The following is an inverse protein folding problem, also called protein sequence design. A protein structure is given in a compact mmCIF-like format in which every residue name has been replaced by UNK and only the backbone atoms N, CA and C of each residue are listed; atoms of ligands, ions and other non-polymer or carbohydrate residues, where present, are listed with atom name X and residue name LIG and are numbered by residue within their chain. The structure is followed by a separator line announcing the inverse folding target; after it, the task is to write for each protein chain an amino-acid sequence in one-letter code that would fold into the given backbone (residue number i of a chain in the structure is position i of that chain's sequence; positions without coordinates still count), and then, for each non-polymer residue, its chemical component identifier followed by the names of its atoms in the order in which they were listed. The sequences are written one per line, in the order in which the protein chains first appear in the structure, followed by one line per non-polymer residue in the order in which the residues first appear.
data_IF_217959535685
#
_entry.id   IF_217959535685
#
_cell.length_a   1.000
_cell.length_b   1.000
_cell.length_c   1.000
_cell.angle_alpha   90.00
_cell.angle_beta   90.00
_cell.angle_gamma   90.00
#
_symmetry.space_group_name_H-M   'P 1'
#
loop_
_entity.id
_entity.type
_entity.pdbx_description
1 polymer ?
#
# COMPACT_ATOMS: atom_id res chain seq x y z
N UNK A 1 -4.11 8.42 -12.87
CA UNK A 1 -3.26 8.84 -13.99
C UNK A 1 -1.87 8.27 -13.86
N UNK A 2 -1.62 7.91 -15.04
CA UNK A 2 -0.54 6.90 -15.00
C UNK A 2 0.62 7.95 -15.97
N UNK A 3 2.13 7.83 -15.50
CA UNK A 3 2.96 8.52 -16.57
C UNK A 3 3.07 7.23 -17.43
N UNK A 4 3.63 8.59 -18.64
CA UNK A 4 3.96 7.87 -19.85
C UNK A 4 5.20 6.77 -19.55
N UNK A 5 5.94 6.51 -18.69
CA UNK A 5 7.01 5.75 -18.08
C UNK A 5 6.79 4.57 -17.73
N UNK A 6 5.48 4.54 -17.22
CA UNK A 6 4.99 3.48 -16.06
C UNK A 6 5.13 2.22 -16.44
N UNK A 7 4.50 2.13 -17.21
CA UNK A 7 4.13 0.60 -18.18
C UNK A 7 5.91 -0.37 -18.54
N UNK A 8 6.22 0.76 -18.53
CA UNK A 8 8.23 0.40 -18.68
C UNK A 8 8.93 0.15 -18.23
N UNK A 9 8.82 0.95 -17.36
CA UNK A 9 9.52 0.64 -15.77
C UNK A 9 8.73 -0.42 -14.99
N UNK A 10 7.65 -0.57 -15.25
CA UNK A 10 7.05 -2.47 -14.76
C UNK A 10 7.50 -3.19 -15.03
N UNK A 11 7.39 -3.23 -16.59
CA UNK A 11 7.94 -4.21 -17.28
C UNK A 11 9.56 -4.65 -16.89
N UNK A 12 10.12 -3.47 -17.26
CA UNK A 12 11.75 -3.73 -17.02
C UNK A 12 12.09 -4.52 -15.71
N UNK A 13 11.44 -4.01 -14.60
CA UNK A 13 11.30 -4.41 -13.35
C UNK A 13 10.86 -6.00 -13.23
N UNK A 14 9.88 -6.40 -13.85
CA UNK A 14 9.22 -7.40 -13.67
C UNK A 14 10.12 -8.62 -14.29
N UNK A 15 10.65 -8.23 -15.46
CA UNK A 15 11.59 -8.83 -16.30
C UNK A 15 13.27 -9.29 -15.87
N UNK A 16 13.26 -8.32 -15.13
CA UNK A 16 14.81 -8.38 -14.37
C UNK A 16 14.69 -9.37 -12.99
N UNK A 17 13.55 -10.01 -12.30
CA UNK A 17 13.25 -10.15 -11.04
C UNK A 17 12.65 -11.89 -11.35
N UNK A 18 13.31 -12.61 -10.34
CA UNK A 18 12.86 -13.98 -10.82
C UNK A 18 11.73 -14.41 -10.34
N UNK A 19 11.35 -14.16 -9.10
CA UNK A 19 9.22 -14.52 -9.15
C UNK A 19 9.09 -13.54 -8.73
N UNK A 20 8.35 -12.58 -9.60
CA UNK A 20 7.81 -11.15 -9.07
C UNK A 20 6.21 -11.46 -9.00
N UNK A 21 6.11 -11.30 -7.71
CA UNK A 21 4.29 -11.09 -7.69
C UNK A 21 3.78 -9.74 -7.76
N UNK A 22 4.40 -8.62 -7.40
CA UNK A 22 3.48 -7.69 -7.99
C UNK A 22 4.77 -6.65 -7.98
N UNK A 23 4.38 -5.33 -9.09
CA UNK A 23 5.17 -4.04 -9.25
C UNK A 23 4.48 -3.31 -8.69
N UNK A 24 5.24 -2.12 -7.51
CA UNK A 24 4.58 -0.92 -7.66
C UNK A 24 5.41 0.51 -7.47
N UNK A 25 4.79 1.85 -7.70
CA UNK A 25 5.67 2.47 -7.99
C UNK A 25 5.54 4.00 -6.68
N UNK A 26 6.22 4.36 -6.32
CA UNK A 26 5.69 5.82 -5.97
C UNK A 26 4.47 6.29 -6.34
N UNK A 27 3.95 7.10 -6.22
CA UNK A 27 3.03 8.50 -6.44
C UNK A 27 2.98 10.28 -6.04
N UNK A 28 1.97 10.91 -6.68
CA UNK A 28 1.86 11.89 -6.32
C UNK A 28 -0.18 12.28 -6.53
N UNK A 29 -0.39 12.81 -5.65
CA UNK A 29 -1.72 13.20 -5.56
C UNK A 29 -1.93 14.23 -6.57
N UNK A 30 -3.12 14.28 -6.65
CA UNK A 30 -4.42 15.17 -7.73
C UNK A 30 -5.06 15.96 -6.74
N UNK A 31 -4.73 16.93 -6.41
CA UNK A 31 -5.80 17.87 -5.89
C UNK A 31 -6.59 18.90 -6.48
N UNK A 32 -7.48 19.08 -6.56
CA UNK A 32 -8.20 20.31 -7.57
C UNK A 32 -7.52 20.37 -8.68
N UNK A 33 -7.08 19.57 -9.44
CA UNK A 33 -6.39 19.59 -10.51
C UNK A 33 -5.13 19.48 -10.13
N UNK A 34 -4.31 19.71 -9.35
CA UNK A 34 -2.88 20.30 -8.76
C UNK A 34 -1.99 19.18 -8.53
N UNK A 35 -0.77 19.02 -8.97
CA UNK A 35 -0.22 17.94 -8.80
C UNK A 35 0.70 18.15 -7.01
N UNK A 36 0.01 17.24 -6.26
CA UNK A 36 0.76 17.49 -4.87
C UNK A 36 1.50 16.19 -4.67
N UNK A 37 3.18 16.80 -4.97
CA UNK A 37 4.07 15.44 -5.03
C UNK A 37 4.69 15.09 -3.80
N UNK A 38 4.57 15.68 -2.27
CA UNK A 38 4.85 15.48 -1.19
C UNK A 38 3.77 16.64 -0.12
N UNK A 39 3.30 16.00 1.02
CA UNK A 39 2.54 16.22 1.94
C UNK A 39 3.33 15.28 2.96
N UNK A 40 2.72 15.47 4.23
CA UNK A 40 2.65 13.92 5.79
C UNK A 40 2.57 12.96 5.55
N UNK A 41 1.25 12.62 4.83
CA UNK A 41 1.00 11.28 4.35
C UNK A 41 1.72 10.64 3.05
N UNK A 42 2.41 11.17 2.39
CA UNK A 42 3.18 10.80 1.82
C UNK A 42 4.47 10.52 1.90
N UNK A 43 5.34 11.60 2.69
CA UNK A 43 6.26 11.74 3.13
C UNK A 43 6.57 9.88 4.37
N UNK A 44 5.16 9.82 5.13
CA UNK A 44 5.17 8.85 6.28
C UNK A 44 5.24 7.46 5.03
N UNK A 45 4.22 7.17 4.50
CA UNK A 45 4.49 5.99 2.95
C UNK A 45 5.70 5.79 2.74
N UNK A 46 6.09 6.74 2.05
CA UNK A 46 7.90 6.78 2.08
C UNK A 46 8.94 6.02 2.77
N UNK A 47 8.62 6.85 3.98
CA UNK A 47 9.62 6.28 4.99
C UNK A 47 9.21 5.21 5.53
N UNK A 48 7.94 4.38 5.59
CA UNK A 48 7.60 2.99 5.91
C UNK A 48 8.32 2.01 4.44
N UNK A 49 8.61 2.71 2.83
CA UNK A 49 9.06 1.95 2.21
C UNK A 49 10.52 2.11 1.57
N UNK A 50 10.75 2.68 2.69
CA UNK A 50 12.32 2.74 2.67
C UNK A 50 13.32 1.29 2.75
N UNK A 51 13.13 -0.01 3.37
CA UNK A 51 13.43 -0.84 3.14
C UNK A 51 13.25 -1.33 2.01
N UNK A 52 12.37 -0.70 1.00
CA UNK A 52 12.14 -1.86 -0.17
C UNK A 52 13.29 -1.12 -1.15
N UNK A 53 13.71 0.02 -0.90
CA UNK A 53 14.66 0.40 -1.68
C UNK A 53 15.74 -0.48 -2.56
N UNK A 54 16.44 -1.24 -1.30
CA UNK A 54 17.51 -2.24 -1.27
C UNK A 54 16.97 -3.33 -2.24
N UNK A 55 16.73 -3.59 -3.27
CA UNK A 55 16.68 -4.70 -4.04
C UNK A 55 16.23 -5.91 -3.73
N UNK A 56 17.69 -6.62 -2.69
CA UNK A 56 17.71 -7.43 -2.29
C UNK A 56 16.30 -7.62 -0.72
N UNK A 57 15.72 -6.76 -0.41
CA UNK A 57 14.88 -7.04 0.60
C UNK A 57 13.35 -7.31 0.13
N UNK A 58 13.12 -7.02 -1.25
CA UNK A 58 12.29 -6.95 -1.99
C UNK A 58 11.10 -9.09 -1.79
N UNK A 59 12.48 -9.12 -1.81
CA UNK A 59 12.36 -10.62 -1.58
C UNK A 59 12.36 -11.17 -0.33
N UNK A 60 12.81 -10.29 0.42
CA UNK A 60 12.84 -10.86 1.86
C UNK A 60 11.22 -10.81 2.00
N UNK A 61 10.30 -11.99 3.10
CA UNK A 61 9.09 -11.92 3.61
C UNK A 61 9.03 -11.10 4.98
N UNK A 62 10.01 -11.21 5.94
CA UNK A 62 9.89 -10.80 6.63
C UNK A 62 10.15 -9.20 6.90
N UNK A 63 11.20 -8.28 5.77
CA UNK A 63 10.36 -6.72 5.57
C UNK A 63 9.45 -6.50 4.92
N UNK A 64 8.67 -7.29 4.22
CA UNK A 64 7.07 -6.93 3.58
C UNK A 64 6.10 -6.89 4.72
N UNK A 65 6.23 -7.72 5.65
CA UNK A 65 5.53 -8.20 6.55
C UNK A 65 5.65 -6.88 7.53
N UNK A 66 7.01 -6.41 7.73
CA UNK A 66 7.41 -5.53 8.82
C UNK A 66 6.79 -4.06 8.56
N UNK A 67 6.95 -3.92 6.86
CA UNK A 67 6.54 -2.91 6.51
C UNK A 67 5.17 -2.56 6.47
N UNK A 68 4.51 -3.78 5.90
CA UNK A 68 2.59 -3.87 6.18
C UNK A 68 2.30 -4.14 7.52
N UNK A 69 2.76 -4.46 8.76
CA UNK A 69 2.92 -4.06 10.20
C UNK A 69 2.46 -2.54 10.63
N UNK A 70 2.66 -1.95 10.27
CA UNK A 70 2.49 -0.22 10.17
C UNK A 70 1.68 0.49 9.47
N UNK A 71 0.46 -0.44 8.48
CA UNK A 71 -0.37 -0.23 8.24
C UNK A 71 -0.13 -0.23 6.46
N UNK A 72 -0.79 0.57 5.23
CA UNK A 72 -0.87 0.30 4.04
C UNK A 72 -0.23 1.17 3.36
N UNK A 73 1.48 0.62 3.36
CA UNK A 73 2.33 2.60 2.34
C UNK A 73 1.55 2.23 1.29
N UNK A 74 1.33 0.58 0.41
CA UNK A 74 1.53 0.22 -1.16
C UNK A 74 0.23 1.43 -1.47
N UNK A 75 0.39 2.22 -2.13
CA UNK A 75 -0.96 2.66 -2.98
C UNK A 75 -1.64 1.99 -4.36
N UNK A 76 -2.81 1.18 -4.00
CA UNK A 76 -3.58 -0.10 -4.76
C UNK A 76 -3.32 0.24 -6.47
N UNK A 77 -3.61 1.70 -7.00
CA UNK A 77 -3.65 2.01 -7.94
C UNK A 77 -2.37 2.23 -8.90
N UNK A 78 -1.52 2.21 -7.70
CA UNK A 78 0.12 2.14 -8.54
C UNK A 78 1.05 0.87 -8.29
N UNK A 79 -0.11 -0.08 -8.10
CA UNK A 79 0.12 -1.68 -8.48
C UNK A 79 0.14 -2.41 -10.06
N UNK A 80 0.80 -2.90 -10.24
CA UNK A 80 1.09 -4.08 -11.17
C UNK A 80 1.15 -5.29 -10.57
N UNK A 81 -0.05 -6.26 -11.53
CA UNK A 81 -0.10 -8.03 -11.54
C UNK A 81 0.68 -8.38 -11.87
N UNK A 82 1.59 -9.61 -11.13
CA UNK A 82 2.16 -10.63 -12.36
C UNK A 82 0.86 -11.99 -12.14
N UNK A 83 0.02 -11.41 -12.80
CA UNK A 83 -1.34 -13.20 -12.47
C UNK A 83 -0.43 -14.15 -12.68
N UNK A 84 0.47 -14.82 -13.29
CA UNK A 84 1.41 -16.33 -13.57
C UNK A 84 1.53 -16.62 -12.25
N UNK A 85 2.24 -15.76 -11.87
CA UNK A 85 2.66 -15.82 -10.11
C UNK A 85 1.64 -15.86 -8.92
N UNK A 86 0.53 -15.36 -8.74
CA UNK A 86 -0.73 -15.01 -8.11
C UNK A 86 -1.54 -16.56 -7.68
N UNK A 87 -2.40 -15.97 -7.13
CA UNK A 87 -3.67 -17.06 -6.54
C UNK A 87 -4.40 -16.25 -7.89
N UNK A 88 -5.67 -16.78 -8.32
CA UNK A 88 -6.88 -16.75 -8.96
C UNK A 88 -7.22 -15.51 -8.31
N UNK A 89 -7.70 -15.56 -7.15
CA UNK A 89 -8.32 -14.47 -6.30
C UNK A 89 -7.23 -13.64 -5.42
N UNK A 90 -7.02 -12.05 -5.90
CA UNK A 90 -6.09 -11.31 -4.93
C UNK A 90 -6.94 -10.70 -4.17
N UNK A 91 -7.73 -10.13 -4.47
CA UNK A 91 -8.76 -9.29 -3.60
C UNK A 91 -9.95 -10.21 -3.13
N UNK A 92 -10.34 -10.80 -1.64
CA UNK A 92 -11.67 -11.12 -1.48
C UNK A 92 -12.64 -9.80 -0.63
N UNK A 93 -13.66 -10.12 -0.68
CA UNK A 93 -14.84 -9.49 -0.55
C UNK A 93 -15.22 -9.53 0.97
N UNK A 94 -14.09 -9.38 2.32
CA UNK A 94 -14.02 -9.38 3.17
C UNK A 94 -13.73 -8.46 4.32
N UNK A 95 -13.20 -7.39 4.11
CA UNK A 95 -12.79 -5.96 3.82
C UNK A 95 -13.76 -5.01 2.71
N UNK A 96 -13.97 -3.77 3.59
CA UNK A 96 -14.83 -2.53 2.39
C UNK A 96 -13.42 -1.29 2.32
N UNK A 97 -13.04 -1.31 3.40
CA UNK A 97 -11.80 -0.20 3.41
C UNK A 97 -10.06 -0.81 3.35
N UNK A 98 -10.28 -1.58 3.88
CA UNK A 98 -9.08 -2.26 4.09
C UNK A 98 -8.71 -4.04 2.23
N UNK A 99 -9.53 -3.84 1.83
CA UNK A 99 -9.22 -5.12 0.89
C UNK A 99 -7.88 -4.83 0.35
N UNK A 100 -6.80 -3.89 0.11
CA UNK A 100 -5.71 -3.51 -0.21
C UNK A 100 -4.85 -4.17 0.29
N UNK A 101 -4.97 -3.38 1.56
CA UNK A 101 -4.22 -4.41 2.98
C UNK A 101 -4.08 -5.83 3.07
N UNK A 102 -5.34 -6.08 2.87
CA UNK A 102 -5.41 -7.78 3.07
C UNK A 102 -5.04 -8.48 2.12
N UNK A 103 -5.07 -7.85 0.71
CA UNK A 103 -4.43 -8.48 -0.33
C UNK A 103 -2.78 -8.28 -0.11
N UNK A 104 -2.34 -7.11 0.30
CA UNK A 104 -0.93 -7.27 0.33
C UNK A 104 -0.20 -8.22 1.57
N UNK A 105 -1.21 -8.40 2.40
CA UNK A 105 -0.90 -9.19 3.82
C UNK A 105 -0.67 -10.78 3.46
N UNK A 106 -2.03 -11.05 2.54
CA UNK A 106 -1.77 -12.62 2.33
C UNK A 106 -0.67 -12.57 0.96
N UNK A 107 -0.30 -11.70 0.14
CA UNK A 107 0.63 -11.78 -0.94
C UNK A 107 2.21 -11.71 -0.39
N UNK A 108 2.30 -10.85 1.10
CA UNK A 108 3.33 -10.79 1.54
C UNK A 108 3.94 -12.30 2.17
N UNK A 109 3.16 -13.22 2.45
CA UNK A 109 3.40 -14.54 3.01
C UNK A 109 3.84 -15.24 1.95
N UNK A 110 3.41 -15.14 1.09
CA UNK A 110 4.19 -16.37 -0.43
C UNK A 110 5.16 -16.12 -0.57
N UNK A 111 5.97 -16.75 -1.65
CA UNK A 111 7.55 -16.94 -2.09
C UNK A 111 7.07 -15.74 -3.00
N UNK A 112 8.02 -15.13 -3.12
CA UNK A 112 8.62 -14.16 -4.83
C UNK A 112 9.26 -12.56 -3.82
N UNK A 113 8.79 -12.01 -4.94
CA UNK A 113 9.35 -10.12 -4.54
C UNK A 113 8.37 -9.30 -4.92
N UNK A 114 8.29 -8.17 -4.32
CA UNK A 114 7.50 -7.24 -4.00
C UNK A 114 8.15 -6.02 -4.77
N UNK A 115 8.09 -5.90 -5.83
CA UNK A 115 9.12 -4.87 -6.77
C UNK A 115 8.68 -3.44 -6.46
N UNK A 116 9.51 -2.52 -6.35
CA UNK A 116 9.22 -1.52 -5.90
C UNK A 116 10.15 -0.56 -6.87
N UNK A 117 9.35 0.75 -6.82
CA UNK A 117 10.55 2.25 -7.71
C UNK A 117 9.87 3.15 -7.16
N UNK A 118 10.82 4.11 -7.17
CA UNK A 118 11.29 5.13 -6.13
C UNK A 118 10.27 6.39 -7.02
N UNK A 119 10.57 6.26 -8.23
CA UNK A 119 9.82 7.04 -9.33
C UNK A 119 8.38 7.55 -8.71
N UNK A 120 7.78 8.73 -9.49
CA UNK A 120 6.47 9.01 -9.11
C UNK A 120 6.03 8.98 -10.35
N UNK A 121 5.32 7.22 -11.08
CA UNK A 121 4.69 6.73 -11.80
C UNK A 121 3.24 7.17 -11.77
N UNK A 122 2.51 6.86 -10.98
CA UNK A 122 1.00 7.45 -10.90
C UNK A 122 0.59 8.53 -9.74
N UNK A 123 -0.32 8.87 -10.50
CA UNK A 123 -1.26 10.51 -10.21
C UNK A 123 -2.44 9.87 -9.11
N UNK A 124 -2.88 9.62 -7.69
CA UNK A 124 -3.83 9.13 -7.24
C UNK A 124 -4.89 10.50 -7.25
N UNK A 125 -5.98 10.96 -7.79
CA UNK A 125 -6.61 11.97 -7.74
C UNK A 125 -7.61 11.55 -6.20
N UNK A 126 -7.20 12.71 -5.46
CA UNK A 126 -8.72 12.48 -4.50
C UNK A 126 -9.82 13.95 -5.07
N UNK A 127 -11.18 13.47 -4.78
CA UNK A 127 -12.18 13.58 -4.52
C UNK A 127 -12.64 13.61 -3.17
N UNK A 128 -14.05 14.34 -3.28
CA UNK A 128 -15.03 14.13 -1.78
C UNK A 128 -15.70 12.92 -2.29
N UNK A 129 -16.19 12.15 -3.53
CA UNK A 129 -16.67 11.26 -3.51
C UNK A 129 -15.82 9.97 -3.71
N UNK A 130 -14.85 9.87 -3.36
CA UNK A 130 -13.76 8.87 -3.64
C UNK A 130 -14.12 8.05 -1.91
N UNK A 131 -13.95 6.38 -2.11
CA UNK A 131 -14.60 5.58 -1.15
C UNK A 131 -13.68 5.89 -0.37
N UNK A 132 -12.34 6.23 -0.21
CA UNK A 132 -11.62 6.85 0.84
C UNK A 132 -12.09 7.60 1.75
N UNK A 133 -12.65 8.86 1.09
CA UNK A 133 -13.77 10.21 1.44
C UNK A 133 -14.90 9.32 2.34
N UNK A 134 -15.50 8.85 1.46
CA UNK A 134 -16.88 8.44 2.27
C UNK A 134 -16.52 7.40 3.78
N UNK A 135 -15.30 6.60 3.40
CA UNK A 135 -15.20 5.89 4.84
C UNK A 135 -14.48 6.55 5.86
N UNK A 136 -14.20 7.33 5.91
CA UNK A 136 -13.72 8.65 7.04
C UNK A 136 -14.68 8.51 8.32
N UNK A 137 -16.29 8.61 7.97
CA UNK A 137 -16.94 8.95 8.84
C UNK A 137 -17.72 7.75 9.31
N UNK A 138 -17.19 6.06 9.15
CA UNK A 138 -17.62 5.27 9.18
C UNK A 138 -16.93 3.98 10.51
N UNK A 139 -17.44 4.05 11.59
CA UNK A 139 -16.97 2.84 12.26
C UNK A 139 -16.37 1.89 12.14
N UNK A 140 -16.73 1.16 10.45
CA UNK A 140 -16.52 0.22 10.07
C UNK A 140 -14.61 0.14 9.80
N UNK A 141 -14.41 1.44 9.15
CA UNK A 141 -12.74 1.02 8.88
C UNK A 141 -12.26 1.03 9.88
N UNK A 142 -12.24 1.84 10.68
CA UNK A 142 -11.69 1.35 12.30
C UNK A 142 -11.59 0.15 12.72
N UNK A 143 -12.46 -0.57 12.60
CA UNK A 143 -12.88 -1.55 12.93
C UNK A 143 -11.73 -2.99 12.59
N UNK A 144 -12.00 -2.69 10.82
CA UNK A 144 -10.96 -3.06 9.75
C UNK A 144 -9.57 -2.80 9.44
N UNK A 145 -9.26 -1.37 9.97
CA UNK A 145 -7.72 -1.35 10.67
C UNK A 145 -7.48 -1.93 11.92
N UNK A 146 -8.17 -1.98 12.65
CA UNK A 146 -7.65 -2.26 13.59
C UNK A 146 -7.66 -4.75 13.69
N UNK A 147 -8.06 -4.88 13.08
CA UNK A 147 -8.54 -6.14 12.72
C UNK A 147 -7.30 -6.56 11.55
N UNK A 148 -6.94 -5.87 10.87
CA UNK A 148 -5.50 -5.45 10.62
C UNK A 148 -4.57 -5.53 11.15
N UNK A 149 -4.51 -5.02 11.99
CA UNK A 149 -3.04 -4.69 13.07
C UNK A 149 -3.30 -6.28 13.50
N UNK A 150 -4.21 -6.43 14.32
CA UNK A 150 -4.25 -8.10 14.75
C UNK A 150 -3.78 -9.34 13.54
N UNK A 151 -4.06 -9.48 12.26
CA UNK A 151 -2.97 -10.07 11.36
C UNK A 151 -1.27 -9.88 11.88
N UNK A 152 -0.98 -8.78 12.24
CA UNK A 152 0.37 -8.65 12.22
C UNK A 152 1.28 -8.56 13.56
N UNK A 153 0.41 -8.32 14.91
CA UNK A 153 0.58 -7.97 16.01
C UNK A 153 -0.19 -9.07 17.20
N UNK A 154 -0.34 -9.40 18.57
CA UNK A 154 -0.99 -9.75 19.85
C UNK A 154 -1.79 -8.11 19.95
N UNK A 155 -3.05 -8.60 20.32
CA UNK A 155 -4.14 -8.20 20.20
C UNK A 155 -3.55 -6.80 21.36
N UNK A 156 -2.85 -7.17 21.97
CA UNK A 156 -2.22 -5.58 23.37
C UNK A 156 -1.90 -4.35 22.62
N UNK A 157 -0.76 -5.39 21.50
CA UNK A 157 0.51 -4.50 20.79
C UNK A 157 -0.59 -4.27 19.82
N UNK A 158 -1.17 -4.63 18.81
CA UNK A 158 -1.98 -3.99 17.96
C UNK A 158 -2.95 -2.92 18.29
N UNK A 159 -3.84 -2.91 19.61
CA UNK A 159 -4.30 -1.95 20.38
C UNK A 159 -3.96 -0.77 19.90
N UNK A 160 -2.60 -0.73 20.91
CA UNK A 160 -1.59 0.51 21.47
C UNK A 160 -1.01 0.76 19.44
N UNK A 161 -0.71 0.39 18.78
CA UNK A 161 0.24 0.69 17.74
C UNK A 161 -1.59 1.80 16.79
N UNK A 162 -2.50 0.78 16.63
CA UNK A 162 -3.63 1.43 16.37
C UNK A 162 -4.43 2.83 16.98
N UNK A 163 -4.08 3.16 18.21
CA UNK A 163 -4.85 3.91 18.93
C UNK A 163 -3.40 5.56 18.70
N UNK A 164 -2.45 5.22 17.87
CA UNK A 164 -1.29 6.54 17.18
C UNK A 164 -1.50 6.43 16.14
N UNK A 165 -2.16 5.22 14.85
CA UNK A 165 -2.58 5.19 13.99
C UNK A 165 -3.50 6.08 13.61
N UNK A 166 -5.01 5.90 14.45
CA UNK A 166 -6.07 6.52 14.10
C UNK A 166 -6.15 7.81 14.53
N UNK A 167 -5.08 8.47 15.73
CA UNK A 167 -4.87 9.89 16.09
C UNK A 167 -4.29 10.62 14.77
N UNK A 168 -3.29 10.08 13.81
CA UNK A 168 -2.44 10.47 12.87
C UNK A 168 -3.70 10.71 11.19
N UNK A 169 -4.03 9.78 11.25
CA UNK A 169 -5.34 10.28 10.41
C UNK A 169 -6.49 11.13 10.24
N UNK A 170 -6.78 11.36 11.47
CA UNK A 170 -7.40 12.48 12.12
C UNK A 170 -7.26 14.15 12.03
N UNK A 171 -5.56 13.90 12.03
CA UNK A 171 -4.90 15.48 11.96
C UNK A 171 -4.80 15.47 10.37
N UNK A 172 -5.08 14.14 9.52
CA UNK A 172 -4.56 14.46 8.03
C UNK A 172 -5.84 14.93 7.35
N UNK A 173 -7.11 15.49 7.85
CA UNK A 173 -8.20 16.03 7.19
C UNK A 173 -8.37 17.46 7.43
N UNK A 174 -7.73 17.97 7.72
CA UNK A 174 -7.35 19.37 7.12
C UNK A 174 -6.75 20.01 5.96
#
# INVERSE_FOLDING_TARGET
IYEKDYLKTALDAIHKAKHPLIFCSDYFEVRDGKRVTSNKLLQIKRIMLLPMRIKAFQSVRWVRRRILSMGSPICCPSVTFVTENLPKVVFENHYRACEDWEAWEKLSKKKGEFLYSTKLLMGHRIHEESETTAAIGDNKRSREEYEMFCKFWPKFIAKFIFKFYSKGQNSNQL
#
